data_IF_771644960355
#
_entry.id   IF_771644960355
#
_cell.length_a   1.000
_cell.length_b   1.000
_cell.length_c   1.000
_cell.angle_alpha   90.00
_cell.angle_beta   90.00
_cell.angle_gamma   90.00
#
_symmetry.space_group_name_H-M   'P 1'
#
loop_
_entity.id
_entity.type
_entity.pdbx_description
1 polymer ?
#
# COMPACT_ATOMS: atom_id res chain seq x y z
N UNK A 1 -26.58 44.20 -5.71
CA UNK A 1 -27.13 43.14 -6.86
C UNK A 1 -25.67 42.52 -7.44
N UNK A 2 -24.95 43.41 -7.94
CA UNK A 2 -23.77 43.15 -9.09
C UNK A 2 -22.91 42.57 -7.71
N UNK A 3 -22.78 43.17 -6.67
CA UNK A 3 -21.79 42.80 -5.80
C UNK A 3 -21.98 41.10 -5.12
N UNK A 4 -23.05 41.34 -4.70
CA UNK A 4 -23.78 39.73 -4.26
C UNK A 4 -23.24 38.75 -5.36
N UNK A 5 -23.89 38.81 -6.30
CA UNK A 5 -23.24 38.17 -7.45
C UNK A 5 -21.55 37.35 -7.51
N UNK A 6 -20.69 38.48 -7.37
CA UNK A 6 -19.29 38.33 -7.41
C UNK A 6 -18.85 37.75 -5.83
N UNK A 7 -19.35 37.84 -4.93
CA UNK A 7 -19.43 37.43 -3.87
C UNK A 7 -19.80 35.37 -3.94
N UNK A 8 -21.09 35.44 -4.26
CA UNK A 8 -21.13 34.33 -4.24
C UNK A 8 -20.01 33.65 -4.91
N UNK A 9 -19.92 33.91 -6.36
CA UNK A 9 -18.61 33.18 -7.12
C UNK A 9 -17.64 33.02 -6.88
N UNK A 10 -17.35 33.86 -5.58
CA UNK A 10 -16.14 33.71 -5.14
C UNK A 10 -16.03 32.66 -3.76
N UNK A 11 -16.99 32.74 -3.38
CA UNK A 11 -17.25 31.41 -2.30
C UNK A 11 -17.57 30.04 -2.98
N UNK A 12 -18.20 30.09 -4.08
CA UNK A 12 -18.32 28.70 -4.95
C UNK A 12 -17.08 28.57 -4.90
N UNK A 13 -16.49 29.22 -5.97
CA UNK A 13 -14.56 28.66 -5.91
C UNK A 13 -14.03 28.15 -4.71
N UNK A 14 -14.00 28.82 -4.03
CA UNK A 14 -13.34 28.51 -2.54
C UNK A 14 -14.11 27.73 -1.76
N UNK A 15 -15.15 26.83 -2.15
CA UNK A 15 -15.64 25.52 -1.77
C UNK A 15 -15.28 24.28 -2.65
N UNK A 16 -15.07 24.62 -4.05
CA UNK A 16 -14.76 23.70 -4.83
C UNK A 16 -13.10 23.02 -4.72
N UNK A 17 -12.34 24.57 -4.56
CA UNK A 17 -10.90 24.72 -4.11
C UNK A 17 -10.91 23.72 -2.46
N UNK A 18 -11.73 23.61 -1.91
CA UNK A 18 -11.44 23.28 -0.15
C UNK A 18 -11.87 22.22 -0.53
N UNK A 19 -12.79 21.20 -1.35
CA UNK A 19 -13.62 20.29 -1.76
C UNK A 19 -12.32 19.21 -2.22
N UNK A 20 -12.01 20.09 -3.61
CA UNK A 20 -10.86 18.93 -3.72
C UNK A 20 -9.57 19.02 -3.38
N UNK A 21 -9.36 19.82 -2.88
CA UNK A 21 -7.81 19.83 -1.79
C UNK A 21 -7.85 18.53 -0.70
N UNK A 22 -9.52 18.06 -0.08
CA UNK A 22 -9.77 17.11 0.85
C UNK A 22 -9.90 15.92 0.36
N UNK A 23 -10.58 15.78 -0.57
CA UNK A 23 -10.09 15.16 -1.75
C UNK A 23 -8.78 14.24 -1.87
N UNK A 24 -8.06 15.18 -2.71
CA UNK A 24 -6.37 14.58 -3.05
C UNK A 24 -6.24 14.20 -1.62
N UNK A 25 -5.90 15.30 -0.71
CA UNK A 25 -5.30 15.02 0.34
C UNK A 25 -5.72 13.09 1.39
N UNK A 26 -7.01 12.64 0.97
CA UNK A 26 -7.66 11.28 0.98
C UNK A 26 -6.82 10.67 0.42
N UNK A 27 -6.82 10.89 -1.62
CA UNK A 27 -6.16 9.77 -1.91
C UNK A 27 -4.39 9.64 -1.41
N UNK A 28 -4.03 11.18 -1.19
CA UNK A 28 -2.91 11.02 -1.01
C UNK A 28 -2.00 10.11 0.02
N UNK A 29 -3.19 9.90 1.42
CA UNK A 29 -2.80 9.82 1.96
C UNK A 29 -2.82 8.11 2.15
N UNK A 30 -3.76 7.61 1.51
CA UNK A 30 -4.18 6.14 1.04
C UNK A 30 -2.68 5.42 0.64
N UNK A 31 -2.49 6.53 -0.41
CA UNK A 31 -1.52 6.01 -1.83
C UNK A 31 -0.05 6.02 -1.45
N UNK A 32 0.51 7.19 -0.10
CA UNK A 32 1.86 7.17 0.82
C UNK A 32 1.59 6.40 2.24
N UNK A 33 0.82 5.90 2.47
CA UNK A 33 0.60 4.81 3.45
C UNK A 33 1.59 3.21 2.90
N UNK A 34 0.19 3.01 1.84
CA UNK A 34 0.48 1.57 0.99
C UNK A 34 1.49 1.41 0.03
N UNK A 35 2.26 2.42 -0.41
CA UNK A 35 4.01 2.48 -0.63
C UNK A 35 5.09 1.75 0.03
N UNK A 36 4.84 2.62 1.33
CA UNK A 36 5.64 2.82 2.23
C UNK A 36 5.60 1.31 3.10
N UNK A 37 4.31 0.63 2.81
CA UNK A 37 3.86 -0.49 3.56
C UNK A 37 4.26 -1.79 2.45
N UNK A 38 4.41 -1.33 1.01
CA UNK A 38 4.19 -2.49 -0.14
C UNK A 38 5.83 -2.48 -0.63
N UNK A 39 6.28 -1.48 -0.41
CA UNK A 39 7.86 -1.74 -0.98
C UNK A 39 8.44 -1.90 0.22
N UNK A 40 8.49 -2.03 1.39
CA UNK A 40 9.04 -3.01 2.66
C UNK A 40 8.75 -4.63 2.65
N UNK A 41 7.18 -4.54 2.19
CA UNK A 41 6.75 -5.96 2.27
C UNK A 41 7.23 -6.86 1.05
N UNK A 42 7.43 -6.49 0.26
CA UNK A 42 8.22 -7.25 -1.09
C UNK A 42 9.09 -7.67 -0.76
N UNK A 43 9.91 -6.64 -0.03
CA UNK A 43 11.68 -7.03 0.40
C UNK A 43 11.57 -7.87 1.07
N UNK A 44 10.78 -7.98 2.49
CA UNK A 44 10.64 -9.08 3.45
C UNK A 44 9.91 -10.46 2.81
N UNK A 45 8.67 -10.59 1.57
CA UNK A 45 8.97 -11.74 1.01
C UNK A 45 9.35 -12.49 -0.11
N UNK A 46 10.28 -11.25 -0.19
CA UNK A 46 11.27 -12.18 -1.53
C UNK A 46 12.45 -12.60 -0.61
N UNK A 47 12.81 -12.12 0.64
CA UNK A 47 13.93 -12.50 1.36
C UNK A 47 13.15 -13.85 2.35
N UNK A 48 12.27 -13.82 2.48
CA UNK A 48 11.39 -14.96 3.45
C UNK A 48 11.62 -16.39 2.24
N UNK A 49 11.29 -15.89 0.78
CA UNK A 49 11.48 -17.11 0.19
C UNK A 49 13.00 -17.91 -0.48
N UNK A 50 13.49 -16.55 0.02
CA UNK A 50 15.02 -16.89 -0.20
C UNK A 50 15.54 -17.83 0.87
N UNK A 51 15.06 -17.66 2.30
CA UNK A 51 15.40 -18.20 3.37
C UNK A 51 14.58 -19.67 3.35
N UNK A 52 12.95 -19.86 2.94
CA UNK A 52 12.40 -20.90 2.48
C UNK A 52 12.87 -21.76 1.87
N UNK A 53 13.67 -21.73 0.54
CA UNK A 53 14.44 -22.22 -0.54
C UNK A 53 16.19 -22.54 -0.10
N UNK A 54 16.43 -21.97 0.82
CA UNK A 54 17.89 -22.13 1.13
C UNK A 54 17.98 -23.49 2.55
N UNK A 55 16.54 -23.28 3.10
CA UNK A 55 16.78 -24.41 4.03
C UNK A 55 15.82 -25.44 3.60
N UNK A 56 14.95 -25.44 2.75
CA UNK A 56 14.01 -26.77 2.58
C UNK A 56 14.31 -27.20 1.25
N UNK A 57 13.26 -27.86 0.15
CA UNK A 57 13.98 -28.98 -1.08
C UNK A 57 14.75 -28.14 -2.16
N UNK A 58 15.81 -28.58 -2.35
CA UNK A 58 16.90 -28.17 -3.04
C UNK A 58 17.43 -27.07 -1.61
N UNK A 59 17.58 -26.90 -1.25
CA UNK A 59 18.18 -26.01 -0.28
C UNK A 59 19.50 -27.02 0.76
N UNK A 60 19.99 -26.68 2.37
CA UNK A 60 20.99 -27.25 2.76
C UNK A 60 20.45 -28.10 3.48
N UNK A 61 19.40 -28.56 3.75
CA UNK A 61 19.01 -30.20 4.46
C UNK A 61 19.01 -30.93 3.56
N UNK A 62 18.33 -30.56 2.15
CA UNK A 62 18.74 -31.83 1.34
C UNK A 62 19.68 -31.80 0.66
N UNK A 63 20.68 -31.30 0.35
CA UNK A 63 21.61 -31.39 -0.40
C UNK A 63 22.75 -31.81 1.04
N UNK A 64 22.50 -31.77 2.48
CA UNK A 64 23.22 -32.64 3.50
C UNK A 64 22.87 -33.84 3.50
N UNK A 65 21.52 -34.43 3.28
CA UNK A 65 20.79 -35.46 3.04
C UNK A 65 21.48 -37.05 1.84
N UNK A 66 21.69 -35.94 0.77
CA UNK A 66 22.18 -36.25 -0.36
C UNK A 66 23.61 -36.46 0.01
N UNK A 67 24.19 -35.80 0.43
CA UNK A 67 26.06 -36.10 1.10
C UNK A 67 26.11 -37.21 1.93
N UNK A 68 25.39 -37.68 3.08
CA UNK A 68 25.17 -38.09 3.65
C UNK A 68 24.71 -39.70 2.52
N UNK A 69 23.80 -39.76 2.15
CA UNK A 69 23.30 -41.22 1.46
C UNK A 69 24.20 -41.53 0.41
N UNK A 70 24.73 -40.63 -0.24
CA UNK A 70 25.35 -40.42 -1.90
C UNK A 70 26.69 -41.11 -1.44
N UNK A 71 27.01 -40.37 -0.50
CA UNK A 71 29.17 -40.56 0.20
C UNK A 71 29.51 -39.20 -1.18
N UNK A 72 29.04 -38.37 -1.53
CA UNK A 72 29.43 -37.07 -2.08
C UNK A 72 29.13 -35.90 -1.77
N UNK A 73 30.59 -35.60 -1.63
CA UNK A 73 31.16 -34.47 -0.88
C UNK A 73 30.71 -32.81 -1.93
N UNK A 74 30.48 -33.24 -2.95
CA UNK A 74 30.12 -31.80 -3.61
C UNK A 74 28.92 -31.16 -3.24
N UNK A 75 27.76 -31.88 -2.95
CA UNK A 75 26.20 -31.83 -2.19
C UNK A 75 26.82 -31.60 -0.75
N UNK A 76 27.93 -31.52 0.38
CA UNK A 76 28.23 -30.83 1.24
C UNK A 76 28.89 -29.49 1.05
N UNK A 77 29.73 -29.13 0.19
CA UNK A 77 29.82 -28.05 -0.44
C UNK A 77 28.29 -26.79 -0.57
N UNK A 78 27.84 -27.67 -1.39
CA UNK A 78 26.14 -26.58 -1.70
C UNK A 78 26.02 -26.43 -0.68
N UNK A 79 25.48 -27.35 0.68
CA UNK A 79 24.86 -27.02 1.46
C UNK A 79 25.44 -26.21 2.40
N UNK A 80 27.29 -26.18 2.43
CA UNK A 80 27.52 -25.12 2.78
C UNK A 80 27.17 -23.88 2.87
N UNK A 81 27.48 -23.75 1.36
CA UNK A 81 26.79 -22.06 0.97
C UNK A 81 25.67 -21.99 1.15
N UNK A 82 24.79 -22.74 0.70
CA UNK A 82 23.25 -22.61 1.46
C UNK A 82 23.31 -22.32 2.62
N UNK A 83 23.56 -22.98 3.75
CA UNK A 83 23.13 -22.35 4.80
C UNK A 83 24.62 -20.79 5.20
N UNK A 84 25.91 -20.49 4.28
CA UNK A 84 25.76 -19.27 4.58
C UNK A 84 24.62 -17.77 3.69
N UNK A 85 24.17 -18.42 2.64
CA UNK A 85 22.48 -17.56 2.20
C UNK A 85 21.65 -17.41 3.25
N UNK A 86 21.53 -18.30 3.74
CA UNK A 86 20.44 -18.65 4.92
C UNK A 86 21.01 -17.57 6.15
N UNK A 87 21.86 -17.84 6.77
CA UNK A 87 22.71 -17.08 7.57
C UNK A 87 22.38 -15.77 7.19
N UNK A 88 22.88 -15.12 5.92
CA UNK A 88 22.60 -14.00 5.43
C UNK A 88 21.41 -12.98 5.27
N UNK A 89 20.46 -14.04 4.67
CA UNK A 89 19.07 -13.90 4.77
C UNK A 89 18.59 -13.28 6.05
N UNK A 90 18.67 -14.01 7.19
CA UNK A 90 18.20 -13.67 8.39
C UNK A 90 18.92 -12.32 9.32
N UNK A 91 19.80 -12.22 8.54
CA UNK A 91 20.84 -10.97 9.19
C UNK A 91 19.81 -9.61 8.27
N UNK A 92 19.66 -9.51 6.88
CA UNK A 92 18.78 -8.90 6.13
C UNK A 92 17.13 -8.56 6.68
N UNK A 93 16.71 -9.72 7.15
CA UNK A 93 15.31 -9.37 7.79
C UNK A 93 15.10 -9.05 9.17
N UNK A 94 16.48 -9.40 9.85
CA UNK A 94 16.35 -8.57 11.17
C UNK A 94 16.19 -7.18 11.06
N UNK A 95 17.55 -6.92 9.52
CA UNK A 95 17.55 -5.15 9.27
C UNK A 95 16.21 -4.81 9.18
N UNK A 96 15.19 -5.48 8.82
CA UNK A 96 14.05 -4.81 8.17
C UNK A 96 12.74 -5.30 9.52
N UNK A 97 13.26 -5.33 10.11
CA UNK A 97 12.34 -5.68 11.83
C UNK A 97 11.04 -6.49 10.98
N UNK A 98 11.42 -7.63 10.12
CA UNK A 98 10.74 -8.59 9.91
C UNK A 98 9.84 -9.42 11.70
N UNK A 99 10.74 -9.66 12.22
CA UNK A 99 10.40 -10.39 13.28
C UNK A 99 9.74 -9.30 14.06
N UNK A 100 8.77 -9.93 14.89
CA UNK A 100 8.20 -9.15 15.73
C UNK A 100 8.30 -9.37 17.52
N UNK A 101 9.34 -10.44 17.48
CA UNK A 101 9.80 -10.95 18.96
C UNK A 101 11.39 -11.11 18.39
N UNK A 102 11.99 -10.54 19.27
CA UNK A 102 14.08 -10.96 19.27
C UNK A 102 13.84 -11.96 19.08
N UNK A 103 13.41 -12.97 19.74
CA UNK A 103 13.41 -14.48 19.56
C UNK A 103 12.54 -15.26 18.44
N UNK A 104 11.89 -15.02 17.55
CA UNK A 104 11.61 -15.73 16.48
C UNK A 104 12.15 -16.38 15.68
N UNK A 105 13.37 -15.88 15.59
CA UNK A 105 14.29 -16.64 14.65
C UNK A 105 14.87 -17.23 15.16
N UNK A 106 14.92 -17.57 16.53
CA UNK A 106 16.16 -18.67 17.47
C UNK A 106 16.00 -20.01 16.69
N UNK A 107 14.75 -20.65 16.66
CA UNK A 107 14.80 -21.89 16.09
C UNK A 107 15.22 -22.30 14.81
N UNK A 108 15.02 -21.49 13.75
CA UNK A 108 15.56 -21.86 12.50
C UNK A 108 17.18 -21.24 12.44
N UNK A 109 18.30 -20.06 13.19
CA UNK A 109 19.30 -20.12 13.60
C UNK A 109 19.82 -21.06 14.08
N UNK A 110 19.36 -21.87 15.11
CA UNK A 110 19.63 -22.78 16.26
C UNK A 110 19.34 -24.25 14.84
N UNK A 111 18.58 -24.43 13.94
CA UNK A 111 19.12 -25.58 13.32
C UNK A 111 20.10 -25.18 12.35
N UNK A 112 19.99 -24.14 11.89
CA UNK A 112 21.37 -23.62 10.40
C UNK A 112 22.66 -24.09 10.91
N UNK A 113 22.50 -23.64 12.32
CA UNK A 113 24.16 -23.62 12.94
C UNK A 113 24.34 -25.18 13.57
N UNK A 114 22.98 -25.82 14.13
CA UNK A 114 23.34 -27.32 14.27
C UNK A 114 23.86 -28.23 12.92
N UNK A 115 23.13 -28.23 11.71
CA UNK A 115 23.45 -28.70 10.45
C UNK A 115 24.81 -27.97 10.20
N UNK A 116 25.24 -26.81 10.10
CA UNK A 116 26.83 -25.92 10.13
C UNK A 116 28.06 -27.13 10.48
N UNK A 117 27.84 -27.15 12.14
CA UNK A 117 27.91 -28.04 12.87
C UNK A 117 28.66 -29.32 12.76
N UNK A 118 27.87 -30.02 11.89
CA UNK A 118 27.28 -31.33 11.18
C UNK A 118 28.74 -31.42 10.16
N UNK A 119 28.60 -30.74 9.74
CA UNK A 119 29.54 -30.72 8.07
C UNK A 119 30.74 -31.35 7.66
N UNK A 120 31.73 -31.35 9.09
CA UNK A 120 33.06 -31.28 9.52
C UNK A 120 32.92 -33.40 9.87
N UNK A 121 31.95 -33.18 10.38
CA UNK A 121 31.82 -34.80 10.76
C UNK A 121 31.00 -35.93 9.80
N UNK A 122 30.03 -35.30 8.84
CA UNK A 122 29.85 -35.67 7.57
C UNK A 122 31.01 -36.12 6.39
N UNK A 123 31.74 -34.96 6.56
CA UNK A 123 32.77 -34.91 5.60
C UNK A 123 33.53 -35.75 6.17
N UNK A 124 34.31 -36.22 7.12
CA UNK A 124 35.32 -36.81 7.64
C UNK A 124 34.66 -38.29 7.58
N UNK A 125 33.40 -38.74 8.12
CA UNK A 125 32.71 -40.01 7.60
C UNK A 125 32.76 -40.66 6.50
N UNK A 126 32.47 -39.33 5.42
CA UNK A 126 32.06 -40.25 4.10
C UNK A 126 33.69 -40.31 3.35
N UNK A 127 34.55 -39.20 3.92
CA UNK A 127 35.88 -39.64 3.46
C UNK A 127 36.47 -40.53 3.89
N UNK A 128 36.06 -41.58 5.10
CA UNK A 128 36.48 -42.69 5.90
C UNK A 128 35.86 -43.81 5.09
N UNK A 129 34.97 -43.64 4.20
CA UNK A 129 33.93 -44.87 3.79
C UNK A 129 33.05 -45.54 4.56
N UNK A 130 32.48 -44.42 6.04
CA UNK A 130 31.40 -45.44 7.29
C UNK A 130 30.06 -45.71 6.46
N UNK A 131 29.69 -46.75 6.89
CA UNK A 131 28.38 -46.98 6.81
C UNK A 131 27.55 -45.63 6.59
N UNK A 132 26.37 -46.09 5.53
CA UNK A 132 25.19 -44.54 5.94
C UNK A 132 24.52 -44.49 7.37
N UNK A 133 24.00 -45.38 7.66
CA UNK A 133 23.32 -45.63 8.68
C UNK A 133 24.27 -45.13 10.06
N UNK A 134 25.34 -45.32 9.98
CA UNK A 134 26.00 -44.84 11.20
C UNK A 134 26.57 -43.37 11.37
N UNK A 135 26.55 -42.91 9.56
CA UNK A 135 27.19 -41.44 9.07
C UNK A 135 25.53 -40.96 9.47
N UNK A 136 24.33 -40.94 9.04
CA UNK A 136 23.03 -40.27 9.30
C UNK A 136 22.80 -40.27 11.03
N UNK A 137 23.23 -41.40 11.44
CA UNK A 137 23.07 -41.70 13.38
C UNK A 137 24.09 -40.23 13.49
N UNK A 138 25.06 -40.35 13.16
CA UNK A 138 26.05 -38.70 13.82
C UNK A 138 25.34 -37.75 13.65
N UNK A 139 24.95 -37.27 12.96
CA UNK A 139 24.55 -36.23 11.59
C UNK A 139 23.49 -35.49 12.13
N UNK A 140 22.89 -36.63 12.41
CA UNK A 140 21.02 -35.83 12.81
C UNK A 140 20.88 -34.93 13.40
N UNK A 141 19.70 -34.22 12.98
CA UNK A 141 19.38 -32.56 13.71
C UNK A 141 17.62 -33.05 13.37
N UNK A 142 17.33 -32.49 14.65
CA UNK A 142 15.73 -32.35 14.60
C UNK A 142 15.61 -30.65 13.93
N UNK A 143 14.61 -30.71 13.05
CA UNK A 143 14.60 -29.19 12.06
C UNK A 143 13.12 -29.04 12.51
N UNK A 144 12.52 -30.16 13.05
CA UNK A 144 10.88 -29.27 13.59
C UNK A 144 10.45 -27.98 14.06
N UNK A 145 11.43 -27.74 14.91
CA UNK A 145 10.90 -26.17 15.82
C UNK A 145 11.38 -25.75 14.45
N UNK A 146 12.11 -25.55 13.96
CA UNK A 146 12.31 -24.58 12.60
C UNK A 146 11.89 -24.08 11.54
N UNK A 147 10.80 -25.35 11.00
CA UNK A 147 10.31 -25.94 10.03
C UNK A 147 8.50 -24.61 10.65
N UNK A 148 8.28 -25.36 11.86
CA UNK A 148 7.20 -24.61 13.18
C UNK A 148 7.61 -23.21 13.00
N UNK A 149 8.86 -22.66 13.12
CA UNK A 149 9.15 -21.28 13.33
C UNK A 149 8.69 -20.48 11.74
N UNK A 150 9.45 -21.01 10.78
CA UNK A 150 9.20 -20.82 9.23
C UNK A 150 7.54 -20.44 9.05
N UNK A 151 6.93 -21.70 9.20
CA UNK A 151 5.58 -21.58 8.97
C UNK A 151 4.73 -20.46 9.91
N UNK A 152 5.00 -20.33 10.89
CA UNK A 152 4.30 -19.14 11.88
C UNK A 152 5.06 -17.87 11.24
N UNK A 153 5.66 -17.77 10.77
CA UNK A 153 6.33 -16.56 10.15
C UNK A 153 5.85 -16.17 8.98
N UNK A 154 5.79 -17.38 7.99
CA UNK A 154 4.72 -17.08 6.42
C UNK A 154 3.41 -17.20 7.03
N UNK A 155 2.69 -17.31 7.58
CA UNK A 155 1.52 -16.82 7.96
C UNK A 155 1.48 -15.74 8.59
N UNK A 156 2.09 -14.88 9.42
CA UNK A 156 2.28 -13.79 9.80
C UNK A 156 2.74 -12.81 8.65
N UNK A 157 3.87 -13.15 7.92
CA UNK A 157 3.81 -12.25 6.90
C UNK A 157 2.38 -12.10 5.91
N UNK A 158 2.02 -12.98 5.34
CA UNK A 158 0.76 -13.37 5.09
C UNK A 158 -0.60 -12.29 5.57
N UNK A 159 -0.63 -12.73 6.66
CA UNK A 159 -1.73 -12.16 6.86
C UNK A 159 -1.43 -10.37 7.30
N UNK A 160 -0.19 -9.82 7.68
CA UNK A 160 0.04 -8.72 7.79
C UNK A 160 -0.17 -8.06 6.18
N UNK A 161 -0.25 -8.76 5.30
CA UNK A 161 0.21 -8.12 3.83
C UNK A 161 -2.24 -8.01 3.55
N UNK A 162 -2.41 -9.00 3.68
CA UNK A 162 -3.74 -9.10 3.43
C UNK A 162 -4.75 -8.23 4.83
N UNK A 163 -4.24 -7.73 5.72
CA UNK A 163 -4.70 -7.23 7.01
C UNK A 163 -4.61 -5.23 6.21
N UNK A 164 -3.41 -5.46 5.48
CA UNK A 164 -2.82 -3.47 5.10
C UNK A 164 -3.27 -3.63 3.86
N UNK A 165 -4.16 -4.48 2.75
CA UNK A 165 -4.63 -4.64 1.48
C UNK A 165 -5.86 -4.48 2.14
N UNK A 166 -6.56 -4.70 2.86
CA UNK A 166 -7.62 -4.77 3.26
C UNK A 166 -7.97 -3.12 4.03
N UNK A 167 -7.21 -2.67 4.89
CA UNK A 167 -7.15 -1.06 5.10
C UNK A 167 -6.66 0.02 4.02
N UNK A 168 -5.70 -0.32 3.01
CA UNK A 168 -6.03 0.18 1.95
C UNK A 168 -7.25 0.49 0.88
N UNK A 169 -7.62 -0.34 0.92
CA UNK A 169 -8.87 -0.51 0.09
C UNK A 169 -10.05 -0.10 0.61
N UNK A 170 -10.10 -0.23 1.96
CA UNK A 170 -10.91 1.02 2.40
C UNK A 170 -10.85 2.39 2.48
N UNK A 171 -9.75 2.36 2.51
CA UNK A 171 -8.88 4.33 2.80
C UNK A 171 -9.28 4.64 1.44
N UNK A 172 -9.07 3.54 -0.10
CA UNK A 172 -9.98 4.22 -1.35
C UNK A 172 -10.97 4.57 -0.77
N UNK A 173 -11.95 3.31 -0.33
CA UNK A 173 -13.75 3.65 -1.18
C UNK A 173 -13.86 5.08 -0.09
N UNK A 174 -13.21 5.24 1.32
CA UNK A 174 -13.76 6.10 1.83
C UNK A 174 -13.40 7.81 0.99
N UNK A 175 -12.18 7.61 0.01
CA UNK A 175 -11.77 8.41 -0.12
C UNK A 175 -12.36 8.97 -1.60
N UNK A 176 -12.76 7.80 -2.19
CA UNK A 176 -14.15 7.40 -3.40
C UNK A 176 -15.47 8.23 -2.89
N UNK A 177 -15.79 7.92 -1.94
CA UNK A 177 -17.02 8.44 -1.28
C UNK A 177 -17.30 10.07 -0.96
N UNK A 178 -15.92 10.40 0.04
CA UNK A 178 -15.75 11.62 -0.88
C UNK A 178 -15.78 12.78 -1.64
N UNK A 179 -14.88 12.05 -2.93
CA UNK A 179 -15.08 12.44 -3.75
C UNK A 179 -16.61 12.65 -4.69
N UNK A 180 -17.22 11.65 -4.42
CA UNK A 180 -18.60 11.28 -4.74
C UNK A 180 -19.57 12.64 -4.40
N UNK A 181 -19.26 12.83 -2.62
CA UNK A 181 -19.79 14.26 -2.36
C UNK A 181 -19.76 14.97 -2.99
N UNK A 182 -18.06 15.36 -2.45
CA UNK A 182 -17.56 16.57 -3.57
C UNK A 182 -18.34 17.03 -4.65
N UNK A 183 -18.32 15.71 -5.78
CA UNK A 183 -18.91 16.08 -7.16
C UNK A 183 -20.27 16.53 -7.01
N UNK A 184 -21.29 15.23 -6.19
CA UNK A 184 -22.69 15.80 -6.12
C UNK A 184 -22.94 17.46 -5.90
N UNK A 185 -21.78 18.16 -4.52
CA UNK A 185 -21.88 19.11 -3.98
C UNK A 185 -21.91 20.55 -4.98
N UNK A 186 -20.77 20.41 -5.73
CA UNK A 186 -20.81 20.55 -6.85
C UNK A 186 -21.38 21.21 -8.19
N UNK A 187 -21.68 20.08 -8.31
CA UNK A 187 -23.27 19.60 -9.22
C UNK A 187 -24.34 20.80 -8.91
N UNK A 188 -24.74 20.63 -7.65
CA UNK A 188 -25.81 21.07 -7.03
C UNK A 188 -25.53 22.78 -7.41
N UNK A 189 -24.46 22.98 -6.60
CA UNK A 189 -23.71 24.33 -6.60
C UNK A 189 -23.45 25.27 -8.04
N UNK A 190 -23.34 24.76 -8.91
CA UNK A 190 -23.67 25.23 -10.38
C UNK A 190 -24.56 25.33 -10.64
N UNK A 191 -25.89 24.57 -10.32
CA UNK A 191 -27.42 24.29 -10.87
C UNK A 191 -27.96 25.54 -10.08
N UNK A 192 -27.38 26.06 -8.89
CA UNK A 192 -28.03 27.10 -7.87
C UNK A 192 -27.53 29.15 -8.40
N UNK A 193 -25.79 28.60 -8.67
CA UNK A 193 -25.26 29.50 -9.44
C UNK A 193 -26.49 29.99 -11.16
N UNK A 194 -26.26 29.42 -11.45
CA UNK A 194 -26.87 29.38 -12.56
C UNK A 194 -28.78 29.89 -12.74
N UNK A 195 -29.02 29.17 -11.44
CA UNK A 195 -30.58 29.46 -11.43
C UNK A 195 -30.28 31.40 -10.60
N UNK A 196 -29.25 31.71 -10.01
CA UNK A 196 -29.25 32.75 -9.36
C UNK A 196 -29.03 33.82 -11.01
N UNK A 197 -28.30 33.07 -11.59
CA UNK A 197 -27.71 34.02 -12.78
C UNK A 197 -29.06 34.18 -13.45
N UNK A 198 -29.71 33.37 -13.95
CA UNK A 198 -30.50 33.11 -14.70
C UNK A 198 -32.47 34.44 -14.35
N UNK A 199 -32.46 34.08 -12.81
CA UNK A 199 -33.19 35.07 -11.99
C UNK A 199 -32.41 36.46 -12.17
N UNK A 200 -31.00 37.37 -12.04
CA UNK A 200 -30.62 38.06 -12.36
C UNK A 200 -30.58 38.65 -13.37
N UNK A 201 -30.30 37.86 -14.93
CA UNK A 201 -30.61 38.24 -16.13
C UNK A 201 -32.40 38.54 -16.65
N UNK A 202 -33.10 38.01 -16.11
CA UNK A 202 -34.78 38.14 -15.85
C UNK A 202 -34.86 39.29 -15.23
N UNK A 203 -34.61 39.73 -13.99
CA UNK A 203 -35.13 40.72 -13.28
C UNK A 203 -34.47 42.25 -13.87
N UNK A 204 -33.12 42.37 -14.62
CA UNK A 204 -32.45 43.44 -15.15
C UNK A 204 -33.74 43.52 -16.49
N UNK A 205 -33.50 42.63 -17.02
CA UNK A 205 -34.25 42.67 -18.56
C UNK A 205 -35.18 43.60 -18.28
N UNK A 206 -35.99 43.15 -16.85
CA UNK A 206 -37.65 43.69 -16.78
C UNK A 206 -37.42 45.01 -16.42
N UNK A 207 -36.36 45.32 -15.38
CA UNK A 207 -36.14 46.61 -14.90
C UNK A 207 -35.66 47.51 -16.31
N UNK A 208 -34.75 47.27 -16.78
CA UNK A 208 -34.51 47.87 -18.16
C UNK A 208 -35.97 48.43 -19.25
N UNK A 209 -36.58 47.54 -19.25
CA UNK A 209 -37.68 47.70 -20.35
C UNK A 209 -38.97 48.72 -19.21
N UNK A 210 -39.18 48.53 -17.78
CA UNK A 210 -39.75 49.33 -17.82
C UNK A 210 -39.34 50.46 -16.95
N UNK A 211 -37.82 51.43 -17.50
CA UNK A 211 -36.68 52.31 -17.38
C UNK A 211 -37.32 53.15 -18.63
N UNK A 212 -37.28 52.14 -19.42
CA UNK A 212 -37.22 52.62 -20.99
C UNK A 212 -39.25 53.16 -21.66
N UNK A 213 -39.89 52.48 -20.43
CA UNK A 213 -41.76 52.81 -20.91
C UNK A 213 -42.02 53.89 -20.33
N UNK A 214 -41.21 54.10 -19.06
CA UNK A 214 -41.26 55.46 -17.86
C UNK A 214 -40.88 56.34 -18.98
N UNK A 215 -39.45 56.46 -19.46
CA UNK A 215 -39.03 57.57 -19.89
C UNK A 215 -40.14 57.97 -21.23
N UNK A 216 -40.19 56.94 -21.97
CA UNK A 216 -41.28 57.40 -23.44
C UNK A 216 -42.64 57.79 -22.43
N UNK A 217 -43.20 57.37 -21.60
CA UNK A 217 -44.13 58.05 -20.96
C UNK A 217 -44.56 59.50 -20.57
N UNK A 218 -43.07 59.92 -20.15
CA UNK A 218 -42.57 61.09 -19.92
C UNK A 218 -42.35 61.72 -20.76
N UNK A 219 -41.79 61.55 -21.98
CA UNK A 219 -41.74 62.29 -22.88
C UNK A 219 -42.60 62.39 -23.88
N UNK A 220 -44.13 61.69 -23.93
CA UNK A 220 -45.06 61.86 -24.28
C UNK A 220 -45.67 63.13 -24.02
N UNK A 221 -46.19 62.63 -22.38
CA UNK A 221 -46.53 63.70 -21.12
C UNK A 221 -46.32 65.46 -21.40
N UNK A 222 -44.81 65.35 -21.54
CA UNK A 222 -44.02 66.56 -21.80
C UNK A 222 -44.18 67.23 -23.16
N UNK A 223 -44.54 66.33 -24.66
CA UNK A 223 -44.61 66.76 -25.62
C UNK A 223 -45.83 66.95 -26.25
N UNK A 224 -47.49 66.27 -24.83
CA UNK A 224 -48.66 66.44 -25.03
C UNK A 224 -48.95 67.72 -24.38
N UNK A 225 -48.59 68.52 -22.99
CA UNK A 225 -48.25 69.52 -22.07
C UNK A 225 -47.47 71.04 -23.38
N UNK A 226 -46.60 70.45 -23.84
CA UNK A 226 -46.22 71.75 -25.06
C UNK A 226 -46.87 72.11 -26.02
N UNK A 227 -48.55 71.08 -26.58
CA UNK A 227 -49.16 71.68 -27.50
C UNK A 227 -50.35 72.55 -27.19
N UNK A 228 -50.21 72.63 -25.67
CA UNK A 228 -51.70 73.03 -25.05
C UNK A 228 -51.72 74.75 -24.11
N UNK A 229 -50.09 75.04 -24.74
CA UNK A 229 -49.77 76.64 -24.14
C UNK A 229 -49.69 77.09 -25.41
#
# INVERSE_FOLDING_TARGET
MKIFLISVGALAILSVSIGSLLVYQAYDRANANWQLFSDKQVEITVLMNELLQSMGYGGFIHHFKNAVLRHDLVHLEIASQRIKEAQDTIVKLKALNAFESPNDHWDILKTINAYQQKLDTAKLHITKGSEIDYIDFLVKVDDTEAFAALGRFENRITSQLKEQLAANLSDMETAKSLQSKVTVFVVILILIVFFLLYRYIRTNKTLLLRATESEKAKDRFLSNMSHEI
#
